data_IF_798608338529
#
_entry.id   IF_798608338529
#
_cell.length_a   1.000
_cell.length_b   1.000
_cell.length_c   1.000
_cell.angle_alpha   90.00
_cell.angle_beta   90.00
_cell.angle_gamma   90.00
#
_symmetry.space_group_name_H-M   'P 1'
#
loop_
_entity.id
_entity.type
_entity.pdbx_description
1 polymer ?
#
# COMPACT_ATOMS: atom_id res chain seq x y z
N UNK A 1 -6.41 5.20 10.73
CA UNK A 1 -7.83 5.06 11.78
C UNK A 1 -7.81 5.15 12.73
N UNK A 2 -8.22 6.30 13.72
CA UNK A 2 -8.77 6.44 15.29
C UNK A 2 -10.23 6.66 15.04
N UNK A 3 -10.55 6.45 16.60
CA UNK A 3 -12.00 6.52 17.20
C UNK A 3 -12.14 8.22 17.54
N UNK A 4 -13.34 8.93 17.24
CA UNK A 4 -13.75 10.10 17.09
C UNK A 4 -13.53 10.71 18.46
N UNK A 5 -13.48 10.22 19.33
CA UNK A 5 -12.58 10.76 20.69
C UNK A 5 -11.46 10.94 21.15
N UNK A 6 -10.29 10.17 19.75
CA UNK A 6 -9.11 9.81 20.13
C UNK A 6 -8.61 11.09 20.32
N UNK A 7 -7.39 11.07 21.44
CA UNK A 7 -6.59 12.22 21.89
C UNK A 7 -5.76 12.69 20.36
N UNK A 8 -5.78 11.96 19.39
CA UNK A 8 -4.88 12.03 18.04
C UNK A 8 -5.28 13.02 17.15
N UNK A 9 -6.56 13.16 17.52
CA UNK A 9 -7.53 14.20 16.90
C UNK A 9 -7.55 15.43 17.48
N UNK A 10 -6.87 15.72 18.30
CA UNK A 10 -6.69 17.04 19.07
C UNK A 10 -5.37 17.94 19.00
N UNK A 11 -4.62 17.27 17.95
CA UNK A 11 -3.20 18.03 17.32
C UNK A 11 -3.38 18.15 16.08
N UNK A 12 -2.78 18.53 15.10
CA UNK A 12 -2.17 18.02 13.64
C UNK A 12 -0.92 19.06 13.79
N UNK A 13 0.02 18.47 13.60
CA UNK A 13 1.47 18.62 12.94
C UNK A 13 1.48 19.20 11.75
N UNK A 14 2.46 20.30 11.58
CA UNK A 14 3.21 20.35 9.69
C UNK A 14 4.71 19.80 9.61
N UNK A 15 4.46 18.79 8.66
CA UNK A 15 5.71 18.24 8.87
C UNK A 15 6.01 18.46 7.32
N UNK A 16 8.01 18.42 7.27
CA UNK A 16 8.34 19.39 6.31
C UNK A 16 7.93 18.39 4.86
N UNK A 17 7.65 19.04 3.67
CA UNK A 17 6.91 18.29 2.33
C UNK A 17 6.36 17.87 2.43
N UNK A 18 4.90 17.49 3.35
CA UNK A 18 3.81 16.89 3.91
C UNK A 18 2.20 17.94 3.99
N UNK A 19 1.56 17.61 3.83
CA UNK A 19 -0.27 17.96 4.38
C UNK A 19 0.20 17.90 5.38
N UNK A 20 -0.99 18.53 6.54
CA UNK A 20 -1.03 19.14 7.46
C UNK A 20 -1.61 17.33 8.08
N UNK A 21 -1.29 16.57 9.11
CA UNK A 21 -1.66 15.75 9.77
C UNK A 21 -1.71 15.47 10.73
N UNK A 22 -3.16 14.77 11.45
CA UNK A 22 -3.53 14.60 12.68
C UNK A 22 -2.04 13.75 13.40
N UNK A 23 -1.72 14.54 14.83
CA UNK A 23 -1.15 13.97 15.62
C UNK A 23 -0.33 14.76 16.68
N UNK A 24 0.75 14.23 17.59
CA UNK A 24 2.10 14.69 17.88
C UNK A 24 2.57 13.66 18.65
N UNK A 25 3.66 14.09 19.12
CA UNK A 25 4.57 12.96 19.91
C UNK A 25 3.95 12.76 21.46
N UNK A 26 3.32 13.72 21.75
CA UNK A 26 2.30 13.29 23.07
C UNK A 26 1.04 12.62 22.78
N UNK A 27 0.54 12.79 21.80
CA UNK A 27 -1.21 12.20 21.86
C UNK A 27 -0.70 10.82 21.01
N UNK A 28 0.31 10.92 20.69
CA UNK A 28 0.84 9.23 19.61
C UNK A 28 1.58 7.95 20.93
N UNK A 29 2.11 9.27 21.96
CA UNK A 29 2.62 7.91 22.89
C UNK A 29 2.36 7.31 23.69
N UNK A 30 2.11 5.88 23.63
CA UNK A 30 1.28 4.55 24.42
C UNK A 30 0.09 4.38 23.88
N UNK A 31 0.05 4.80 22.42
CA UNK A 31 -1.42 4.40 22.30
C UNK A 31 -0.52 2.46 21.61
N UNK A 32 -1.85 1.92 20.88
CA UNK A 32 -2.05 0.28 20.71
C UNK A 32 -2.29 0.17 19.03
N UNK A 33 -1.50 0.13 18.29
CA UNK A 33 -1.74 -0.09 16.77
C UNK A 33 -2.42 -2.09 16.65
N UNK A 34 -3.35 -2.29 16.72
CA UNK A 34 -3.95 -2.78 16.07
C UNK A 34 -3.42 -3.83 14.45
N UNK A 35 -3.22 -4.78 14.16
CA UNK A 35 -3.09 -5.60 12.35
C UNK A 35 -2.30 -6.37 12.52
N UNK A 36 -2.31 -7.11 11.73
CA UNK A 36 -0.88 -8.05 11.16
C UNK A 36 0.46 -7.60 11.16
N UNK A 37 1.08 -8.02 11.62
CA UNK A 37 2.76 -8.26 11.24
C UNK A 37 3.21 -8.95 9.78
N UNK A 38 4.60 -8.32 10.21
CA UNK A 38 5.01 -8.52 8.56
C UNK A 38 4.40 -8.12 7.36
N UNK A 39 3.64 -6.88 7.20
CA UNK A 39 2.62 -6.46 6.32
C UNK A 39 2.85 -4.96 6.11
N UNK A 40 2.00 -4.75 5.25
CA UNK A 40 1.83 -3.21 4.38
C UNK A 40 1.36 -2.35 5.60
N UNK A 41 0.11 -2.88 6.77
CA UNK A 41 -0.41 -2.16 7.69
C UNK A 41 0.84 -1.98 8.80
N UNK A 42 1.35 -2.98 9.02
CA UNK A 42 2.86 -2.50 9.86
C UNK A 42 3.49 -1.69 9.29
N UNK A 43 3.92 -1.73 8.54
CA UNK A 43 4.89 -0.55 7.66
C UNK A 43 4.40 0.79 7.69
N UNK A 44 3.19 1.04 7.23
CA UNK A 44 2.29 2.24 7.09
C UNK A 44 2.16 2.64 8.49
N UNK A 45 2.14 1.74 9.44
CA UNK A 45 1.82 2.31 10.78
C UNK A 45 3.16 3.05 11.45
N UNK A 46 4.60 2.15 11.40
CA UNK A 46 5.81 2.49 11.86
C UNK A 46 6.11 3.77 11.18
N UNK A 47 6.05 3.52 9.90
CA UNK A 47 6.57 4.94 8.96
C UNK A 47 5.73 6.20 9.83
N UNK A 48 4.39 6.23 9.92
CA UNK A 48 3.30 7.40 10.46
C UNK A 48 3.58 7.88 11.61
N UNK A 49 4.42 6.63 12.88
CA UNK A 49 4.43 7.45 14.07
C UNK A 49 6.61 7.48 14.25
N UNK A 50 6.94 7.21 13.26
CA UNK A 50 8.47 7.47 12.88
C UNK A 50 8.22 9.09 12.40
N UNK A 51 7.46 9.62 11.85
CA UNK A 51 7.38 11.16 11.29
C UNK A 51 7.23 12.03 12.72
N UNK A 52 6.59 11.44 13.92
CA UNK A 52 6.66 12.34 15.34
C UNK A 52 8.00 11.21 16.74
N UNK A 53 9.06 10.94 15.68
CA UNK A 53 9.97 10.13 16.39
C UNK A 53 9.82 9.34 17.65
N UNK A 54 8.44 8.71 17.17
CA UNK A 54 8.26 7.39 17.96
C UNK A 54 8.88 5.86 17.65
N UNK A 55 8.86 5.05 17.80
CA UNK A 55 9.59 3.22 17.84
C UNK A 55 8.16 2.80 18.30
N UNK A 56 7.96 1.71 18.02
CA UNK A 56 7.27 0.27 18.25
C UNK A 56 8.17 -0.37 19.17
N UNK A 57 7.32 -0.60 20.32
CA UNK A 57 8.04 -1.40 21.01
C UNK A 57 8.96 -0.65 22.31
N UNK A 58 8.80 0.48 21.87
CA UNK A 58 9.50 1.72 23.15
C UNK A 58 8.47 2.61 23.25
N UNK A 59 7.95 3.46 22.67
CA UNK A 59 6.87 4.66 22.46
C UNK A 59 5.56 4.32 22.32
N UNK A 60 4.95 3.12 21.77
CA UNK A 60 3.85 2.74 21.25
C UNK A 60 3.54 0.83 21.05
N UNK A 61 2.61 0.09 21.27
CA UNK A 61 2.39 -0.92 21.16
C UNK A 61 1.97 -1.33 19.41
N UNK A 62 2.55 -2.48 19.00
CA UNK A 62 1.86 -2.80 17.34
C UNK A 62 1.77 -4.52 17.83
N UNK A 63 0.27 -4.95 18.20
CA UNK A 63 -0.06 -5.86 18.74
C UNK A 63 -1.11 -6.53 17.52
N UNK A 64 0.25 -7.88 17.34
CA UNK A 64 -0.41 -8.59 15.92
C UNK A 64 -1.66 -9.46 15.99
N UNK A 65 -2.26 -9.20 15.15
CA UNK A 65 -3.90 -9.33 15.08
C UNK A 65 -4.30 -9.84 13.75
N UNK A 66 -5.54 -10.89 13.54
CA UNK A 66 -5.29 -11.07 11.97
C UNK A 66 -6.30 -9.78 11.59
N UNK A 67 -6.06 -9.39 10.14
CA UNK A 67 -7.03 -8.29 10.13
C UNK A 67 -8.44 -7.44 10.36
N UNK A 68 -9.35 -8.69 10.10
CA UNK A 68 -10.89 -8.78 10.13
C UNK A 68 -10.84 -8.80 11.92
N UNK A 69 -10.05 -9.41 12.99
CA UNK A 69 -10.23 -9.09 13.72
C UNK A 69 -9.74 -7.87 14.54
N UNK A 70 -8.57 -7.26 13.97
CA UNK A 70 -8.20 -5.91 14.47
C UNK A 70 -9.50 -4.90 13.96
N UNK A 71 -10.47 -5.22 12.92
CA UNK A 71 -11.53 -4.04 12.67
C UNK A 71 -12.13 -4.61 13.99
N UNK A 72 -12.78 -5.29 13.73
CA UNK A 72 -13.50 -5.64 15.34
C UNK A 72 -13.40 -5.56 16.32
N UNK A 73 -12.14 -5.27 16.49
CA UNK A 73 -11.58 -5.40 18.26
C UNK A 73 -11.28 -3.37 18.21
N UNK A 74 -11.55 -2.70 17.04
CA UNK A 74 -11.29 -1.59 16.68
C UNK A 74 -12.68 -0.61 16.97
N UNK A 75 -13.67 -1.42 16.22
CA UNK A 75 -14.91 -0.72 16.67
C UNK A 75 -15.57 -1.31 18.02
N UNK A 76 -15.38 -2.12 18.83
CA UNK A 76 -15.83 -2.70 20.01
C UNK A 76 -14.78 -1.76 20.93
N UNK A 77 -13.85 -1.12 20.71
CA UNK A 77 -13.35 -0.33 21.46
C UNK A 77 -11.81 -0.47 22.16
N UNK A 78 -11.13 -1.75 21.53
CA UNK A 78 -10.27 -2.18 21.94
C UNK A 78 -8.82 -1.34 21.15
N UNK A 79 -7.90 -1.28 21.78
CA UNK A 79 -6.76 -0.73 20.66
C UNK A 79 -6.99 0.80 20.51
N UNK A 80 -6.26 1.62 19.60
CA UNK A 80 -5.89 2.75 19.22
C UNK A 80 -6.30 3.27 18.00
N UNK A 81 -5.41 2.39 17.31
CA UNK A 81 -5.14 2.81 15.74
C UNK A 81 -5.53 1.06 14.84
N UNK A 82 -6.20 1.44 13.82
CA UNK A 82 -6.25 0.35 13.03
C UNK A 82 -5.78 1.21 11.62
N UNK A 83 -4.74 0.37 10.76
CA UNK A 83 -4.58 0.72 9.48
C UNK A 83 -5.43 -0.11 8.39
N UNK A 84 -6.14 0.69 7.44
CA UNK A 84 -7.05 -0.14 6.39
C UNK A 84 -6.58 -0.21 5.21
N UNK A 85 -6.09 -1.25 4.44
CA UNK A 85 -5.69 -1.36 3.03
C UNK A 85 -6.59 -1.58 2.15
N UNK A 86 -7.72 -2.23 2.86
CA UNK A 86 -8.49 -2.33 1.46
C UNK A 86 -9.82 -1.49 1.86
N UNK A 87 -10.60 -1.48 0.59
CA UNK A 87 -11.67 -0.47 0.37
C UNK A 87 -12.80 -1.08 1.52
N UNK A 88 -12.67 -2.36 1.07
CA UNK A 88 -13.77 -2.43 2.54
C UNK A 88 -14.22 -2.25 4.06
N UNK A 89 -12.37 -2.59 4.33
CA UNK A 89 -12.32 -1.72 5.70
C UNK A 89 -12.39 -0.40 5.92
N UNK A 90 -11.70 0.29 4.98
CA UNK A 90 -11.98 1.39 5.21
C UNK A 90 -13.50 2.26 4.97
N UNK A 91 -14.54 1.30 4.08
CA UNK A 91 -15.92 1.69 4.33
C UNK A 91 -16.37 1.07 5.61
N UNK A 92 -15.69 0.19 6.33
CA UNK A 92 -16.33 0.04 7.62
C UNK A 92 -16.26 1.16 8.59
N UNK A 93 -14.95 1.57 8.55
CA UNK A 93 -14.40 2.39 9.47
C UNK A 93 -14.87 3.78 9.31
N UNK A 94 -14.97 4.44 8.56
CA UNK A 94 -15.57 5.43 8.08
C UNK A 94 -17.82 5.38 8.53
N UNK A 95 -18.26 3.78 8.13
CA UNK A 95 -19.52 3.75 8.13
C UNK A 95 -19.86 3.95 9.65
N UNK A 96 -18.60 3.43 10.60
CA UNK A 96 -18.99 3.42 12.46
C UNK A 96 -18.10 4.50 12.47
N UNK A 97 -18.03 5.68 11.86
CA UNK A 97 -16.95 6.76 12.37
C UNK A 97 -16.18 6.77 12.54
N UNK A 98 -15.18 6.18 12.22
CA UNK A 98 -13.62 6.54 12.71
C UNK A 98 -13.23 7.58 11.78
N UNK A 99 -11.98 7.95 12.14
CA UNK A 99 -11.53 9.23 11.41
C UNK A 99 -10.29 8.65 11.02
N UNK A 100 -10.05 8.86 9.40
CA UNK A 100 -8.62 8.84 9.25
C UNK A 100 -7.77 10.23 9.57
N UNK A 101 -6.63 9.71 10.11
CA UNK A 101 -5.28 10.61 10.44
C UNK A 101 -4.64 10.68 9.42
N UNK A 102 -4.10 9.81 8.94
CA UNK A 102 -3.31 9.78 7.36
C UNK A 102 -3.95 8.78 6.41
N UNK A 103 -3.20 9.00 4.99
CA UNK A 103 -3.25 8.05 4.40
C UNK A 103 -1.68 7.56 3.95
N UNK A 104 -1.95 6.15 2.90
CA UNK A 104 -0.59 5.88 3.20
C UNK A 104 0.56 6.35 1.98
N UNK A 105 0.50 7.38 1.48
CA UNK A 105 1.57 8.16 0.72
C UNK A 105 1.75 9.67 1.89
N UNK A 106 1.32 10.47 3.00
CA UNK A 106 1.21 10.80 3.91
C UNK A 106 1.90 10.43 5.18
N UNK A 107 1.48 8.97 5.45
CA UNK A 107 2.22 8.05 6.18
C UNK A 107 3.85 7.71 5.98
N UNK A 108 4.08 7.06 4.33
CA UNK A 108 5.01 7.00 4.17
C UNK A 108 6.27 7.34 3.04
N UNK A 109 5.39 8.50 2.69
CA UNK A 109 6.08 9.60 1.62
C UNK A 109 5.99 8.62 0.31
N UNK A 110 5.58 7.43 0.00
CA UNK A 110 5.80 6.35 -1.22
C UNK A 110 4.82 6.28 -1.75
N UNK A 111 4.41 6.54 -2.68
CA UNK A 111 3.26 5.83 -3.97
C UNK A 111 3.81 4.19 -4.13
N UNK A 112 2.95 3.36 -3.67
CA UNK A 112 2.93 1.58 -3.58
C UNK A 112 2.05 1.61 -4.79
N UNK A 113 2.51 1.32 -5.65
CA UNK A 113 2.25 0.36 -6.77
C UNK A 113 2.64 -1.07 -6.61
N UNK A 114 1.29 -1.83 -7.11
CA UNK A 114 1.61 -3.11 -7.20
C UNK A 114 2.59 -3.60 -8.58
N UNK A 115 2.71 -4.57 -8.92
CA UNK A 115 3.68 -5.28 -9.92
C UNK A 115 3.58 -7.11 -9.96
N UNK A 116 3.93 -7.26 -11.08
CA UNK A 116 3.83 -8.89 -11.17
C UNK A 116 4.91 -9.17 -10.88
N UNK A 117 4.92 -10.86 -10.19
CA UNK A 117 5.93 -11.51 -9.60
C UNK A 117 5.93 -13.11 -10.38
N UNK A 118 6.94 -13.32 -11.31
CA UNK A 118 7.48 -13.92 -11.94
C UNK A 118 8.13 -15.19 -11.56
N UNK A 119 8.46 -16.38 -11.57
CA UNK A 119 9.09 -17.37 -11.27
C UNK A 119 10.22 -17.52 -12.23
N UNK A 120 11.70 -17.61 -11.72
CA UNK A 120 12.72 -17.48 -12.51
C UNK A 120 13.01 -18.39 -13.52
N UNK A 121 12.03 -19.60 -13.43
CA UNK A 121 12.74 -20.59 -14.26
C UNK A 121 11.21 -20.31 -15.58
N UNK A 122 10.20 -19.73 -15.09
CA UNK A 122 9.61 -19.12 -16.16
C UNK A 122 9.77 -18.48 -17.02
N UNK A 123 10.74 -17.24 -16.43
CA UNK A 123 11.41 -15.96 -17.22
C UNK A 123 12.35 -16.51 -17.84
N UNK A 124 12.87 -17.86 -17.84
CA UNK A 124 13.69 -18.16 -18.40
C UNK A 124 13.69 -19.72 -19.58
N UNK A 125 12.25 -20.25 -19.47
CA UNK A 125 11.70 -20.79 -20.34
C UNK A 125 10.59 -20.29 -21.07
N UNK A 126 9.95 -19.91 -20.61
CA UNK A 126 8.74 -19.21 -21.07
C UNK A 126 8.82 -17.37 -21.07
N UNK A 127 9.90 -17.06 -21.77
CA UNK A 127 9.97 -15.18 -21.65
C UNK A 127 9.23 -14.86 -22.20
N UNK A 128 8.92 -15.27 -23.58
CA UNK A 128 8.32 -14.62 -24.75
C UNK A 128 6.71 -14.38 -24.37
N UNK A 129 6.18 -15.66 -23.54
CA UNK A 129 4.41 -15.64 -22.68
C UNK A 129 4.78 -14.70 -21.68
N UNK A 130 5.81 -14.31 -21.46
CA UNK A 130 6.13 -13.54 -20.02
C UNK A 130 5.51 -11.81 -20.74
N UNK A 131 6.39 -11.53 -21.58
CA UNK A 131 6.21 -10.40 -22.34
C UNK A 131 4.78 -9.80 -22.74
N UNK A 132 4.55 -11.58 -23.70
CA UNK A 132 3.05 -10.92 -24.11
C UNK A 132 1.75 -11.15 -23.30
N UNK A 133 1.62 -11.60 -22.06
CA UNK A 133 1.31 -11.39 -20.78
C UNK A 133 1.30 -10.07 -20.79
N UNK A 134 2.63 -9.28 -20.36
CA UNK A 134 2.42 -7.54 -19.81
C UNK A 134 1.89 -7.00 -20.95
N UNK A 135 2.01 -7.33 -22.62
CA UNK A 135 1.73 -6.87 -23.14
C UNK A 135 -0.07 -6.42 -23.17
N UNK A 136 -0.44 -7.98 -22.75
CA UNK A 136 -1.79 -7.85 -23.00
C UNK A 136 -2.60 -6.82 -21.91
N UNK A 137 -1.32 -7.23 -20.51
CA UNK A 137 -2.54 -6.51 -18.97
C UNK A 137 -2.32 -5.40 -19.36
N UNK A 138 -1.06 -4.49 -20.20
CA UNK A 138 -0.56 -3.10 -19.69
C UNK A 138 -1.60 -2.32 -20.83
N UNK A 139 -1.86 -3.46 -22.44
CA UNK A 139 -3.31 -2.70 -22.97
C UNK A 139 -4.37 -2.38 -22.49
N UNK A 140 -5.01 -3.81 -21.86
CA UNK A 140 -6.19 -3.63 -20.86
C UNK A 140 -6.26 -2.47 -20.05
N UNK A 141 -5.05 -1.97 -18.96
CA UNK A 141 -5.25 -1.10 -18.38
C UNK A 141 -5.22 0.37 -18.78
N UNK A 142 -4.67 0.34 -19.84
CA UNK A 142 -5.21 1.88 -20.93
C UNK A 142 -6.07 1.50 -21.03
N UNK A 143 -6.94 0.92 -21.38
CA UNK A 143 -8.27 0.99 -22.16
C UNK A 143 -9.08 1.28 -20.85
N UNK A 144 -8.76 0.11 -19.48
CA UNK A 144 -9.26 0.89 -18.28
C UNK A 144 -9.76 1.73 -17.81
N UNK A 145 -8.39 2.25 -17.84
CA UNK A 145 -8.12 3.73 -17.13
C UNK A 145 -8.75 5.15 -18.51
N UNK A 146 -8.42 4.76 -19.70
CA UNK A 146 -9.23 5.36 -20.54
C UNK A 146 -10.58 5.45 -20.34
N UNK A 147 -11.41 4.62 -19.82
CA UNK A 147 -13.00 4.53 -19.52
C UNK A 147 -13.21 4.28 -18.01
N UNK A 148 -13.20 4.85 -16.95
CA UNK A 148 -13.89 4.50 -16.11
C UNK A 148 -15.12 4.18 -15.81
N UNK A 149 -15.59 3.86 -16.73
CA UNK A 149 -17.37 3.45 -16.51
C UNK A 149 -17.66 2.13 -16.93
N UNK A 150 -16.62 1.95 -18.21
CA UNK A 150 -16.25 0.41 -18.10
C UNK A 150 -15.25 -0.85 -17.56
N UNK A 151 -14.54 0.02 -16.61
CA UNK A 151 -13.70 -0.02 -15.41
C UNK A 151 -14.49 -1.11 -14.18
N UNK A 152 -15.72 0.29 -14.43
CA UNK A 152 -16.13 0.15 -12.72
C UNK A 152 -16.89 -1.19 -13.23
N UNK A 153 -17.87 -0.71 -14.61
CA UNK A 153 -18.44 -2.22 -14.87
C UNK A 153 -17.91 -3.84 -15.20
N UNK A 154 -16.22 -3.67 -15.28
CA UNK A 154 -16.22 -5.07 -15.02
C UNK A 154 -15.47 -5.21 -13.63
N UNK A 155 -15.36 -4.27 -12.75
CA UNK A 155 -15.09 -4.14 -11.16
C UNK A 155 -16.27 -5.26 -10.19
N UNK A 156 -17.70 -4.18 -11.04
CA UNK A 156 -18.69 -5.38 -10.39
C UNK A 156 -18.78 -6.68 -10.70
N UNK A 157 -18.66 -7.10 -12.48
CA UNK A 157 -18.66 -8.04 -12.72
C UNK A 157 -17.86 -9.22 -12.17
N UNK A 158 -16.88 -8.42 -11.99
CA UNK A 158 -15.80 -9.49 -11.26
C UNK A 158 -16.01 -9.83 -10.07
N UNK A 159 -16.55 -8.65 -8.70
CA UNK A 159 -16.48 -9.22 -7.62
C UNK A 159 -18.09 -9.87 -6.95
N UNK A 160 -19.29 -9.83 -8.30
CA UNK A 160 -20.51 -10.32 -8.72
C UNK A 160 -19.75 -12.02 -8.54
N UNK A 161 -18.64 -12.28 -9.35
CA UNK A 161 -18.60 -13.17 -10.60
C UNK A 161 -17.44 -14.66 -8.92
N UNK A 162 -17.08 -13.63 -8.19
CA UNK A 162 -16.50 -14.37 -7.25
C UNK A 162 -16.87 -14.21 -5.55
N UNK A 163 -18.50 -13.55 -5.91
CA UNK A 163 -19.10 -13.73 -4.55
C UNK A 163 -18.58 -13.00 -3.52
N UNK A 164 -18.21 -11.29 -4.15
CA UNK A 164 -17.88 -10.47 -3.04
C UNK A 164 -19.07 -9.48 -3.25
N UNK A 165 -19.46 -9.30 -2.45
CA UNK A 165 -20.46 -8.11 -2.26
C UNK A 165 -20.21 -6.78 -2.54
N UNK A 166 -20.12 -5.97 -3.46
CA UNK A 166 -19.67 -4.74 -3.51
C UNK A 166 -20.92 -3.72 -4.44
N UNK A 167 -21.27 -2.58 -3.91
CA UNK A 167 -22.21 -1.82 -4.36
C UNK A 167 -21.31 -0.45 -5.61
N UNK A 168 -22.13 -0.40 -6.48
CA UNK A 168 -21.30 1.00 -7.44
C UNK A 168 -20.91 2.10 -6.92
N UNK A 169 -20.84 2.48 -5.51
CA UNK A 169 -19.97 3.83 -4.70
C UNK A 169 -18.50 2.75 -4.19
N UNK A 170 -18.36 2.21 -3.78
CA UNK A 170 -17.22 1.26 -3.00
C UNK A 170 -16.59 0.79 -4.38
N UNK A 171 -17.17 0.40 -5.34
CA UNK A 171 -16.15 0.02 -6.77
C UNK A 171 -15.62 1.72 -7.49
N UNK A 172 -16.09 2.39 -7.04
CA UNK A 172 -15.61 3.65 -7.91
C UNK A 172 -15.23 4.43 -7.38
N UNK A 173 -15.48 4.07 -5.55
CA UNK A 173 -14.22 4.72 -4.82
C UNK A 173 -12.98 3.88 -4.73
N UNK A 174 -13.16 2.54 -4.64
CA UNK A 174 -11.44 1.97 -5.24
C UNK A 174 -10.82 2.21 -6.55
N UNK A 175 -11.94 2.31 -7.73
CA UNK A 175 -10.97 2.73 -8.84
C UNK A 175 -10.37 4.09 -9.08
N UNK A 176 -11.05 5.19 -8.35
CA UNK A 176 -10.33 6.12 -8.01
C UNK A 176 -9.23 6.19 -7.26
N UNK A 177 -8.88 6.10 -5.72
CA UNK A 177 -7.82 5.56 -5.14
C UNK A 177 -6.73 4.94 -5.59
N UNK A 178 -7.14 3.79 -6.42
CA UNK A 178 -6.01 2.07 -7.15
C UNK A 178 -6.11 2.58 -8.83
N UNK A 179 -5.47 3.80 -9.07
CA UNK A 179 -5.27 3.77 -11.03
C UNK A 179 -4.37 2.86 -11.26
N UNK A 180 -4.85 2.33 -12.57
CA UNK A 180 -3.90 1.51 -13.09
C UNK A 180 -2.77 1.86 -13.45
N UNK A 181 -1.81 1.41 -13.49
CA UNK A 181 -0.30 2.19 -13.72
C UNK A 181 -0.19 1.85 -15.88
N UNK A 182 0.02 2.60 -16.20
CA UNK A 182 0.17 2.88 -17.45
C UNK A 182 1.54 3.08 -18.50
N UNK A 183 1.86 2.98 -19.33
CA UNK A 183 3.16 2.82 -19.91
C UNK A 183 3.82 3.97 -19.62
N UNK A 184 2.83 5.16 -19.67
CA UNK A 184 3.34 6.77 -19.41
C UNK A 184 3.52 7.23 -18.63
N UNK A 185 3.47 6.33 -17.27
CA UNK A 185 3.65 6.14 -15.53
C UNK A 185 5.54 5.82 -15.36
N UNK A 186 5.58 5.08 -16.49
CA UNK A 186 7.17 4.54 -16.51
C UNK A 186 7.88 5.62 -16.98
N UNK A 187 7.95 6.37 -18.19
CA UNK A 187 8.62 7.56 -18.33
C UNK A 187 9.00 8.42 -17.74
N UNK A 188 8.08 8.93 -16.62
CA UNK A 188 8.49 10.22 -15.96
C UNK A 188 9.14 9.65 -14.96
N UNK A 189 10.90 11.30 -14.82
CA UNK A 189 11.81 11.35 -14.01
C UNK A 189 11.86 10.48 -12.89
N UNK A 190 10.93 10.40 -12.21
CA UNK A 190 11.08 10.12 -11.06
C UNK A 190 10.33 8.67 -10.46
N UNK A 191 9.94 7.49 -11.62
CA UNK A 191 9.77 6.52 -11.15
C UNK A 191 10.77 5.06 -11.49
N UNK A 192 10.82 4.86 -10.83
CA UNK A 192 11.62 3.65 -10.42
C UNK A 192 11.06 2.36 -10.14
N UNK A 193 10.85 1.34 -10.90
CA UNK A 193 10.23 -0.35 -10.74
C UNK A 193 10.97 -0.55 -9.59
N UNK A 194 9.86 -1.16 -8.29
CA UNK A 194 10.68 -1.70 -7.27
C UNK A 194 10.91 -0.68 -6.41
N UNK A 195 10.92 0.38 -6.41
CA UNK A 195 11.46 1.28 -5.00
C UNK A 195 10.60 1.36 -3.52
N UNK A 196 9.45 1.01 -4.24
CA UNK A 196 8.50 0.50 -3.01
C UNK A 196 8.99 -0.87 -2.08
N UNK A 197 8.89 -1.64 -2.92
CA UNK A 197 9.63 -3.00 -2.49
C UNK A 197 10.97 -3.07 -1.43
N UNK A 198 11.78 -1.63 -2.00
CA UNK A 198 12.89 -1.76 -1.54
C UNK A 198 13.00 -1.14 -0.31
N UNK A 199 12.42 -0.25 -0.11
CA UNK A 199 11.71 0.41 1.06
C UNK A 199 11.26 -0.02 1.86
N UNK A 200 10.09 -1.19 1.87
CA UNK A 200 9.16 -1.94 2.38
C UNK A 200 10.91 -3.10 3.07
N UNK A 201 11.10 -3.38 2.26
CA UNK A 201 12.22 -4.31 2.44
C UNK A 201 13.47 -3.94 3.69
N UNK A 202 13.92 -2.78 3.77
CA UNK A 202 14.76 -1.77 4.58
C UNK A 202 14.08 -1.66 6.10
N UNK A 203 12.62 -1.17 5.91
CA UNK A 203 12.27 -1.12 6.98
C UNK A 203 11.93 -2.68 7.34
N UNK A 204 11.83 -3.94 7.05
CA UNK A 204 11.98 -5.35 7.61
C UNK A 204 12.77 -5.43 7.97
N UNK A 205 14.13 -4.99 7.15
CA UNK A 205 15.06 -5.20 7.79
C UNK A 205 15.56 -4.55 9.56
N UNK A 206 15.40 -2.96 9.06
CA UNK A 206 15.61 -2.63 10.62
C UNK A 206 14.95 -2.97 11.89
N UNK A 207 13.48 -3.70 11.46
CA UNK A 207 13.15 -4.20 12.84
C UNK A 207 13.07 -5.67 13.06
N UNK A 208 14.27 -6.47 12.29
CA UNK A 208 14.73 -7.96 12.23
C UNK A 208 13.92 -8.62 11.62
N UNK A 209 12.55 -8.49 10.71
CA UNK A 209 11.93 -9.48 10.23
C UNK A 209 12.44 -10.68 9.09
N UNK A 210 13.66 -9.59 8.27
CA UNK A 210 14.81 -10.04 7.53
C UNK A 210 15.97 -9.84 8.33
N UNK A 211 17.04 -10.25 7.47
CA UNK A 211 18.31 -9.95 7.37
C UNK A 211 18.60 -8.72 6.69
N UNK A 212 19.88 -7.83 7.20
CA UNK A 212 20.33 -6.92 6.18
C UNK A 212 20.84 -6.56 5.13
N UNK A 213 21.41 -8.43 4.85
CA UNK A 213 22.29 -8.53 3.69
C UNK A 213 20.83 -9.30 2.82
N UNK A 214 19.86 -9.60 2.82
CA UNK A 214 18.83 -10.02 2.35
C UNK A 214 17.90 -9.21 1.62
N UNK A 215 17.72 -7.88 1.79
CA UNK A 215 17.41 -6.63 0.95
C UNK A 215 17.82 -6.53 -0.05
N UNK A 216 19.57 -6.95 -0.40
CA UNK A 216 19.80 -7.19 -2.16
C UNK A 216 19.20 -8.73 -2.66
N UNK A 217 18.58 -9.32 -1.85
CA UNK A 217 17.93 -10.17 -3.20
C UNK A 217 16.74 -9.76 -3.57
N UNK A 218 15.80 -8.38 -2.86
CA UNK A 218 14.88 -8.01 -3.34
C UNK A 218 15.50 -6.97 -4.22
N UNK A 219 16.46 -6.06 -4.70
CA UNK A 219 17.24 -5.63 -5.56
C UNK A 219 17.04 -6.33 -7.04
N UNK A 220 17.97 -7.63 -6.57
CA UNK A 220 18.18 -8.36 -8.00
C UNK A 220 17.14 -9.08 -8.28
N UNK A 221 16.12 -8.95 -7.74
CA UNK A 221 14.58 -9.78 -8.62
C UNK A 221 14.09 -8.47 -8.93
N UNK A 222 14.39 -7.13 -9.31
CA UNK A 222 13.97 -6.40 -10.00
C UNK A 222 14.20 -6.45 -11.36
N UNK A 223 12.96 -6.69 -11.77
CA UNK A 223 13.65 -7.07 -13.33
C UNK A 223 12.57 -5.97 -14.17
N UNK A 224 13.66 -5.42 -15.22
CA UNK A 224 12.47 -4.09 -15.83
C UNK A 224 12.71 -5.13 -17.52
N UNK A 225 13.23 -5.69 -17.62
CA UNK A 225 13.32 -6.35 -19.50
C UNK A 225 12.56 -6.97 -19.67
N UNK A 226 11.45 -7.53 -19.32
CA UNK A 226 10.33 -8.32 -19.95
C UNK A 226 9.26 -6.83 -19.89
N UNK A 227 9.84 -6.20 -18.94
CA UNK A 227 8.49 -4.46 -18.99
C UNK A 227 9.25 -3.87 -20.04
N UNK A 228 10.33 -3.75 -20.31
CA UNK A 228 10.68 -2.94 -21.47
C UNK A 228 10.28 -3.61 -22.66
N UNK A 229 10.70 -4.99 -22.83
CA UNK A 229 10.70 -5.33 -24.29
C UNK A 229 8.99 -5.80 -24.65
N UNK A 230 8.28 -5.68 -23.33
CA UNK A 230 6.85 -5.68 -23.90
C UNK A 230 5.80 -4.48 -24.06
N UNK A 231 6.42 -3.14 -23.53
CA UNK A 231 5.23 -1.70 -23.91
C UNK A 231 6.69 -1.21 -24.73
N UNK A 232 7.75 -1.54 -25.21
CA UNK A 232 8.93 -0.77 -26.03
C UNK A 232 9.45 0.45 -25.73
N UNK A 233 9.13 0.74 -24.09
CA UNK A 233 9.79 2.29 -23.52
C UNK A 233 10.95 1.64 -22.92
N UNK A 234 11.89 2.91 -22.32
CA UNK A 234 12.88 2.67 -21.05
C UNK A 234 12.11 2.70 -19.65
N UNK A 235 12.38 1.31 -18.99
CA UNK A 235 12.16 1.49 -17.76
C UNK A 235 13.55 1.55 -16.70
N UNK A 236 13.46 2.29 -15.16
CA UNK A 236 14.27 2.42 -14.77
C UNK A 236 14.21 1.24 -13.27
N UNK A 237 15.22 0.57 -13.32
CA UNK A 237 14.63 -0.19 -11.82
C UNK A 237 15.60 0.20 -10.64
N UNK A 238 15.03 0.17 -9.18
CA UNK A 238 15.10 1.11 -8.17
C UNK A 238 16.88 0.05 -8.54
N UNK A 239 17.27 0.75 -7.14
CA UNK A 239 18.76 0.19 -6.58
C UNK A 239 18.43 0.58 -4.92
N UNK A 240 19.58 0.10 -4.29
CA UNK A 240 20.06 0.27 -3.23
C UNK A 240 21.53 0.96 -3.26
N UNK A 241 20.32 2.40 -2.57
CA UNK A 241 21.67 3.49 -2.21
C UNK A 241 22.87 3.22 -1.02
#
# INVERSE_FOLDING_TARGET
YVRPDSPVLKKKAKIDGKPEMYGSTDTLKGLTVLGPTSTMEQWIAASYFSQFGLTAGTDYEYLNMDRAAAAQAMLTGEGDVFVATDVDYCNMMEKNKMVAVADCMEATNTEFKNGFLARKDILEDRYGDVVLFLKGMYKAAEELQADPNLRNEFALQFYAENGKPADEADVKMETEIRPFVVPADYETAEYQLGSGLLQVGNFFASIGTIEEDQVQFIEEAINVQPLQDALGITVKGATLS
#
